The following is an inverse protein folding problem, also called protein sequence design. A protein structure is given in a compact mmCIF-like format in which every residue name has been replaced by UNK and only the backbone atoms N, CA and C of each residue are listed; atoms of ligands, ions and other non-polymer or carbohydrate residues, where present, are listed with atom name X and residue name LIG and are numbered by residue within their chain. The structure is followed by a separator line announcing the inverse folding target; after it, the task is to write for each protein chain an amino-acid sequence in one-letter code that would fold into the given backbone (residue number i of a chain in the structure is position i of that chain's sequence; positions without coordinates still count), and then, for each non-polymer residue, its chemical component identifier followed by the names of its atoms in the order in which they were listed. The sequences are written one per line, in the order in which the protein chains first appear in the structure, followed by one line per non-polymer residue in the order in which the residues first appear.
data_IF_724605942583
#
_entry.id   IF_724605942583
#
_cell.length_a   1.000
_cell.length_b   1.000
_cell.length_c   1.000
_cell.angle_alpha   90.00
_cell.angle_beta   90.00
_cell.angle_gamma   90.00
#
_symmetry.space_group_name_H-M   'P 1'
#
loop_
_entity.id
_entity.type
_entity.pdbx_description
1 polymer ?
#
# COMPACT_ATOMS: atom_id res chain seq x y z
N UNK A 1 15.18 3.01 1.35
CA UNK A 1 13.86 2.96 0.77
C UNK A 1 13.68 1.33 1.46
N UNK A 2 12.92 1.74 2.77
CA UNK A 2 12.17 0.50 3.70
C UNK A 2 11.45 -0.57 3.03
N UNK A 3 10.58 -0.10 2.14
CA UNK A 3 9.57 -0.99 1.36
C UNK A 3 9.70 -1.43 0.42
N UNK A 4 9.33 -2.82 0.19
CA UNK A 4 9.63 -3.56 -1.31
C UNK A 4 9.22 -2.82 -2.36
N UNK A 5 7.75 -2.64 -2.23
CA UNK A 5 6.88 -2.21 -2.84
C UNK A 5 7.36 -0.84 -3.76
N UNK A 6 7.74 -0.15 -2.69
CA UNK A 6 8.10 1.18 -3.44
C UNK A 6 9.08 0.84 -4.58
N UNK A 7 9.94 0.43 -4.06
CA UNK A 7 11.26 0.13 -4.91
C UNK A 7 10.83 -0.90 -6.21
N UNK A 8 9.95 -1.23 -6.22
CA UNK A 8 9.56 -2.15 -7.26
C UNK A 8 8.88 -1.12 -8.07
N UNK A 9 8.03 -0.42 -7.31
CA UNK A 9 7.11 0.95 -8.19
C UNK A 9 7.87 1.90 -9.09
N UNK A 10 9.45 2.10 -8.15
CA UNK A 10 10.10 3.03 -9.19
C UNK A 10 10.78 2.09 -10.34
N UNK A 11 11.14 1.19 -9.98
CA UNK A 11 11.57 0.18 -11.38
C UNK A 11 10.47 0.22 -12.17
N UNK A 12 8.97 -0.47 -11.86
CA UNK A 12 7.87 -0.51 -13.11
C UNK A 12 7.98 0.84 -13.62
N UNK A 13 7.61 1.97 -13.20
CA UNK A 13 8.07 3.66 -13.89
C UNK A 13 9.23 3.66 -14.24
N UNK A 14 10.31 3.51 -14.25
CA UNK A 14 11.60 3.70 -14.78
C UNK A 14 11.52 2.79 -16.35
N UNK A 15 10.98 1.46 -15.74
CA UNK A 15 10.60 0.65 -17.28
C UNK A 15 9.70 1.28 -18.48
N UNK A 16 7.97 1.35 -17.36
CA UNK A 16 7.70 1.97 -18.51
C UNK A 16 8.42 3.67 -19.26
N UNK A 17 8.81 3.84 -18.42
CA UNK A 17 9.47 5.50 -18.97
C UNK A 17 10.09 5.51 -20.19
N UNK A 18 10.49 4.39 -20.34
CA UNK A 18 12.20 4.45 -20.99
C UNK A 18 11.37 3.40 -22.27
N UNK A 19 10.27 2.88 -21.99
CA UNK A 19 9.40 2.09 -23.17
C UNK A 19 8.77 2.87 -23.96
N UNK A 20 8.05 4.03 -23.41
CA UNK A 20 7.37 5.32 -23.63
C UNK A 20 7.91 5.99 -24.74
N UNK A 21 9.39 6.48 -24.00
CA UNK A 21 10.21 7.51 -24.59
C UNK A 21 11.01 6.75 -26.06
N UNK A 22 10.99 5.15 -25.68
CA UNK A 22 11.37 4.17 -27.06
C UNK A 22 10.08 4.90 -28.19
N UNK A 23 9.22 4.63 -27.56
CA UNK A 23 7.69 4.51 -28.39
C UNK A 23 7.68 6.05 -29.31
N UNK A 24 8.19 7.13 -28.78
CA UNK A 24 7.71 8.11 -28.65
C UNK A 24 8.99 8.56 -29.98
N UNK A 25 10.23 8.41 -29.92
CA UNK A 25 11.24 8.85 -30.58
C UNK A 25 12.06 9.16 -29.69
N UNK A 26 11.91 9.31 -28.57
CA UNK A 26 12.96 10.57 -27.30
C UNK A 26 14.22 9.39 -26.81
N UNK A 27 14.15 8.35 -27.06
CA UNK A 27 15.24 7.66 -26.81
C UNK A 27 15.79 6.61 -27.58
N UNK A 28 16.79 6.21 -27.70
CA UNK A 28 17.73 4.87 -28.74
C UNK A 28 17.00 4.14 -28.03
N UNK A 29 16.30 2.97 -29.23
CA UNK A 29 15.88 1.40 -28.76
C UNK A 29 16.85 0.78 -27.61
N UNK A 30 18.37 0.70 -28.26
CA UNK A 30 19.33 -0.13 -27.39
C UNK A 30 19.68 0.57 -26.42
N UNK A 31 19.84 1.82 -25.87
CA UNK A 31 19.58 2.37 -24.78
C UNK A 31 17.97 2.02 -24.01
N UNK A 32 17.36 2.21 -24.27
CA UNK A 32 15.72 2.24 -23.81
C UNK A 32 15.61 0.32 -23.35
N UNK A 33 15.96 -0.46 -24.41
CA UNK A 33 16.13 -2.19 -23.98
C UNK A 33 16.84 -2.02 -22.95
N UNK A 34 18.15 -1.90 -22.55
CA UNK A 34 19.32 -1.46 -21.95
C UNK A 34 18.06 -1.12 -20.10
N UNK A 35 17.68 0.19 -20.20
CA UNK A 35 16.95 0.44 -19.46
C UNK A 35 16.05 -1.01 -19.02
N UNK A 36 15.18 -1.43 -19.64
CA UNK A 36 14.16 -2.04 -19.54
C UNK A 36 15.10 -3.31 -18.67
N UNK A 37 16.08 -4.21 -19.35
CA UNK A 37 16.51 -5.28 -18.29
C UNK A 37 17.20 -4.68 -17.26
N UNK A 38 17.92 -3.38 -16.81
CA UNK A 38 18.26 -3.28 -15.54
C UNK A 38 16.88 -2.84 -14.69
N UNK A 39 15.80 -2.04 -15.15
CA UNK A 39 14.68 -2.03 -14.31
C UNK A 39 13.91 -3.23 -13.79
N UNK A 40 14.28 -4.65 -14.75
CA UNK A 40 13.36 -5.57 -14.51
C UNK A 40 14.44 -6.52 -13.51
N UNK A 41 15.76 -6.20 -12.87
CA UNK A 41 16.32 -6.49 -12.06
C UNK A 41 16.01 -5.96 -10.38
N UNK A 42 15.22 -4.65 -10.76
CA UNK A 42 15.19 -3.50 -9.46
C UNK A 42 13.43 -4.44 -9.24
N UNK A 43 12.74 -4.82 -10.36
CA UNK A 43 11.47 -5.35 -9.93
C UNK A 43 11.52 -6.51 -9.14
N UNK A 44 12.61 -7.23 -9.62
CA UNK A 44 12.43 -8.76 -9.71
C UNK A 44 13.62 -8.60 -8.39
N UNK A 45 13.97 -7.60 -7.19
CA UNK A 45 14.27 -7.35 -5.86
C UNK A 45 15.81 -7.95 -6.09
N UNK A 46 16.43 -8.17 -7.13
CA UNK A 46 17.79 -8.33 -7.10
C UNK A 46 18.90 -7.50 -6.74
N UNK A 47 18.57 -6.09 -6.91
CA UNK A 47 19.08 -4.88 -6.59
C UNK A 47 18.84 -4.48 -5.30
N UNK A 48 18.41 -4.96 -4.40
CA UNK A 48 17.74 -4.17 -3.03
C UNK A 48 18.71 -3.57 -2.22
N UNK A 49 19.94 -4.22 -2.24
CA UNK A 49 21.08 -3.69 -1.26
C UNK A 49 21.59 -2.17 -2.24
N UNK A 50 20.84 -2.16 -3.58
CA UNK A 50 21.79 -0.59 -3.86
C UNK A 50 20.68 0.54 -3.54
N UNK A 51 19.78 0.42 -2.84
CA UNK A 51 18.99 1.24 -1.70
C UNK A 51 19.13 1.89 -0.61
N UNK A 52 20.13 2.49 -0.15
CA UNK A 52 20.19 2.68 1.24
C UNK A 52 19.33 3.71 1.69
N UNK A 53 18.95 4.62 1.15
CA UNK A 53 18.13 5.44 1.68
C UNK A 53 17.16 5.61 2.56
N UNK A 54 17.11 6.17 3.25
CA UNK A 54 15.96 6.16 4.42
C UNK A 54 14.63 7.04 4.05
N UNK A 55 13.67 6.68 4.83
CA UNK A 55 11.99 7.55 4.94
C UNK A 55 12.18 8.86 5.02
N UNK A 56 12.97 9.21 6.46
CA UNK A 56 13.46 11.20 6.12
C UNK A 56 14.20 11.40 5.52
N UNK A 57 13.61 12.28 4.68
CA UNK A 57 14.64 12.43 3.54
C UNK A 57 14.31 13.74 3.08
N UNK A 58 14.31 14.18 1.51
CA UNK A 58 13.89 15.60 0.82
C UNK A 58 12.52 14.84 0.86
N UNK A 59 11.68 16.29 1.21
CA UNK A 59 10.31 15.52 0.84
C UNK A 59 9.29 15.48 -0.57
N UNK A 60 10.04 15.86 -1.45
CA UNK A 60 9.61 15.91 -2.81
C UNK A 60 10.42 14.23 -3.23
N UNK A 61 11.03 13.61 -2.16
CA UNK A 61 11.72 12.23 -2.73
C UNK A 61 12.60 12.37 -3.92
N UNK A 62 13.42 12.89 -4.09
CA UNK A 62 14.51 13.37 -5.32
C UNK A 62 15.60 12.58 -5.36
N UNK A 63 15.57 12.39 -3.79
CA UNK A 63 17.04 11.19 -3.49
C UNK A 63 16.67 9.94 -3.95
N UNK A 64 15.38 9.38 -3.66
CA UNK A 64 15.08 7.92 -3.89
C UNK A 64 14.95 7.86 -5.92
N UNK A 65 14.55 9.05 -6.41
CA UNK A 65 13.87 9.07 -7.68
C UNK A 65 15.82 8.84 -8.59
N UNK A 66 16.75 10.00 -7.49
CA UNK A 66 18.18 9.91 -8.12
C UNK A 66 18.94 8.46 -8.09
N UNK A 67 18.73 7.69 -6.69
CA UNK A 67 19.21 6.73 -6.73
C UNK A 67 18.99 5.77 -7.29
N UNK A 68 17.55 5.90 -7.65
CA UNK A 68 16.50 4.72 -8.72
C UNK A 68 17.46 4.53 -10.53
N UNK A 69 17.52 6.11 -10.74
CA UNK A 69 18.55 6.52 -12.09
C UNK A 69 19.98 5.84 -11.83
N UNK A 70 20.31 5.85 -10.91
CA UNK A 70 21.78 5.88 -10.96
C UNK A 70 22.15 4.39 -10.52
N UNK A 71 21.47 3.70 -9.69
CA UNK A 71 21.32 2.05 -10.01
C UNK A 71 21.04 1.72 -11.33
N UNK A 72 19.49 1.60 -11.92
CA UNK A 72 19.58 1.73 -13.20
C UNK A 72 20.57 1.33 -14.32
N UNK A 73 20.81 2.75 -14.47
CA UNK A 73 22.11 3.43 -15.32
C UNK A 73 23.16 2.19 -15.31
N UNK A 74 23.67 2.47 -14.16
CA UNK A 74 24.92 1.39 -13.75
C UNK A 74 24.94 0.11 -13.88
N UNK A 75 23.61 -0.41 -13.56
CA UNK A 75 23.52 -1.91 -14.14
C UNK A 75 22.95 -1.90 -15.18
N UNK A 76 22.82 -0.79 -16.13
CA UNK A 76 22.58 -1.12 -17.90
C UNK A 76 23.69 -1.21 -18.24
N UNK A 77 24.87 -0.43 -17.50
CA UNK A 77 26.06 0.27 -18.10
C UNK A 77 27.05 -1.32 -18.20
N UNK A 78 26.66 -2.01 -16.82
CA UNK A 78 27.50 -3.73 -16.57
C UNK A 78 26.63 -4.22 -17.53
N UNK A 79 25.53 -4.70 -18.01
CA UNK A 79 24.81 -5.20 -18.75
C UNK A 79 25.51 -5.19 -20.48
N UNK A 80 26.24 -3.75 -20.24
CA UNK A 80 26.45 -3.53 -21.83
C UNK A 80 28.05 -3.69 -21.90
N UNK A 81 28.76 -4.55 -20.45
CA UNK A 81 30.23 -4.28 -20.97
C UNK A 81 30.89 -3.59 -20.54
N UNK A 82 30.25 -1.93 -20.33
CA UNK A 82 31.18 -0.87 -19.84
C UNK A 82 31.46 -0.74 -18.28
N UNK A 83 32.40 0.51 -17.85
CA UNK A 83 32.59 0.66 -16.87
C UNK A 83 31.54 1.46 -15.80
N UNK A 84 31.29 1.17 -14.61
CA UNK A 84 30.84 1.20 -13.60
C UNK A 84 30.72 3.02 -13.49
N UNK A 85 29.63 3.64 -13.42
CA UNK A 85 30.12 5.31 -13.47
C UNK A 85 30.73 5.56 -14.47
N UNK A 86 30.76 5.74 -15.72
CA UNK A 86 31.22 5.77 -17.11
C UNK A 86 30.29 7.03 -17.39
N UNK A 87 28.93 6.71 -17.28
CA UNK A 87 27.77 7.53 -17.91
C UNK A 87 27.15 6.96 -19.23
N UNK A 88 28.19 6.08 -19.74
CA UNK A 88 27.68 5.51 -21.45
C UNK A 88 27.89 4.02 -21.08
N UNK A 89 26.79 3.57 -22.09
CA UNK A 89 26.03 3.98 -23.12
C UNK A 89 25.01 4.49 -22.83
N UNK A 90 23.99 4.36 -21.13
CA UNK A 90 23.45 4.75 -20.42
C UNK A 90 23.73 5.82 -19.32
N UNK A 91 22.91 7.08 -19.59
CA UNK A 91 23.27 8.33 -18.85
C UNK A 91 22.22 8.41 -17.64
N UNK A 92 22.38 8.60 -16.47
CA UNK A 92 21.09 8.37 -15.59
C UNK A 92 20.22 9.54 -15.60
N UNK A 93 20.26 10.69 -15.92
CA UNK A 93 19.48 11.97 -16.29
C UNK A 93 19.09 11.67 -17.50
N UNK A 94 19.62 11.99 -18.53
CA UNK A 94 19.41 12.07 -19.81
C UNK A 94 19.05 10.70 -20.22
N UNK A 95 19.10 9.64 -20.28
CA UNK A 95 18.41 8.54 -20.67
C UNK A 95 17.55 7.74 -19.41
N UNK A 96 17.64 7.52 -18.76
CA UNK A 96 16.70 6.71 -17.33
C UNK A 96 15.54 7.59 -16.88
N UNK A 97 15.93 9.43 -16.49
CA UNK A 97 15.06 10.26 -15.94
C UNK A 97 14.82 11.07 -17.26
N UNK A 98 14.83 10.51 -18.42
CA UNK A 98 14.08 11.43 -19.77
C UNK A 98 12.80 11.64 -19.71
N UNK A 99 12.60 12.91 -19.99
CA UNK A 99 11.15 13.54 -19.76
C UNK A 99 10.17 13.48 -18.37
N UNK A 100 11.09 13.59 -17.19
CA UNK A 100 10.57 13.45 -15.94
C UNK A 100 10.86 14.23 -14.93
N UNK A 101 10.95 14.22 -14.05
CA UNK A 101 10.75 15.32 -12.45
C UNK A 101 10.51 14.15 -11.69
N UNK A 102 11.64 14.62 -10.54
CA UNK A 102 11.05 13.98 -9.09
C UNK A 102 10.32 13.99 -8.56
N UNK A 103 9.63 15.37 -9.00
CA UNK A 103 7.83 15.95 -8.80
C UNK A 103 7.05 14.97 -9.16
N UNK A 104 7.00 14.47 -10.13
CA UNK A 104 5.79 13.58 -10.91
C UNK A 104 6.58 12.26 -11.06
N UNK A 105 7.23 11.86 -11.00
CA UNK A 105 8.26 10.39 -10.82
C UNK A 105 7.62 9.95 -9.01
N UNK A 106 7.98 10.28 -8.56
CA UNK A 106 8.03 10.16 -6.86
C UNK A 106 6.64 9.82 -6.57
N UNK A 107 5.36 10.47 -6.70
CA UNK A 107 4.07 10.53 -6.42
C UNK A 107 3.36 9.42 -7.49
N UNK A 108 3.95 9.51 -8.70
CA UNK A 108 3.68 8.11 -9.75
C UNK A 108 3.92 7.13 -8.86
N UNK A 109 5.47 6.70 -8.60
CA UNK A 109 5.32 5.82 -7.68
C UNK A 109 4.77 4.90 -6.55
N UNK A 110 4.43 5.94 -6.07
CA UNK A 110 3.36 6.32 -4.70
C UNK A 110 2.45 5.84 -4.75
N UNK A 111 2.15 5.82 -5.65
CA UNK A 111 0.65 5.53 -6.54
C UNK A 111 0.41 4.50 -6.76
N UNK A 112 1.23 3.66 -7.48
CA UNK A 112 1.90 2.21 -8.19
C UNK A 112 2.04 1.25 -6.85
N UNK A 113 2.85 2.04 -6.09
CA UNK A 113 2.91 1.13 -4.67
C UNK A 113 1.90 0.72 -3.99
N UNK A 114 0.98 1.94 -3.75
CA UNK A 114 -0.16 1.45 -2.79
C UNK A 114 -1.32 0.57 -3.26
N UNK A 115 -1.22 0.97 -4.77
CA UNK A 115 -2.40 0.07 -5.31
C UNK A 115 -2.23 -0.93 -5.49
N UNK A 116 -0.88 -1.54 -5.79
CA UNK A 116 -0.28 -2.78 -6.33
C UNK A 116 -0.24 -3.37 -4.42
N UNK A 117 0.31 -2.89 -3.82
CA UNK A 117 0.29 -3.53 -2.24
C UNK A 117 -1.58 -4.03 -1.73
N UNK A 118 -2.57 -2.72 -2.29
CA UNK A 118 -4.23 -3.32 -1.79
C UNK A 118 -4.35 -3.97 -2.84
N UNK A 119 -3.99 -4.57 -4.05
CA UNK A 119 -4.27 -5.39 -5.19
C UNK A 119 -4.09 -7.01 -4.78
N UNK A 120 -2.64 -7.06 -4.71
CA UNK A 120 -1.71 -8.16 -4.00
C UNK A 120 -1.99 -8.88 -3.11
N UNK A 121 -1.99 -7.86 -1.84
CA UNK A 121 -1.92 -7.89 -0.55
C UNK A 121 -3.33 -7.89 0.62
N UNK A 122 -3.53 -6.50 0.50
CA UNK A 122 -4.74 -6.47 1.10
C UNK A 122 -6.20 -7.06 0.97
N UNK A 123 -6.55 -6.92 -0.78
CA UNK A 123 -7.75 -7.88 -0.91
C UNK A 123 -7.88 -8.85 -0.49
N UNK A 124 -7.25 -9.48 -1.15
CA UNK A 124 -6.61 -11.47 -0.90
C UNK A 124 -6.73 -11.49 0.86
N UNK A 125 -6.17 -10.79 1.65
CA UNK A 125 -5.85 -11.11 2.94
C UNK A 125 -7.55 -10.73 3.90
N UNK A 126 -7.80 -9.64 3.51
CA UNK A 126 -9.32 -9.39 4.05
C UNK A 126 -10.34 -9.93 3.59
N UNK A 127 -10.37 -10.57 2.46
CA UNK A 127 -11.49 -11.31 2.01
C UNK A 127 -11.45 -12.54 2.28
N UNK A 128 -10.43 -13.41 2.33
CA UNK A 128 -10.29 -14.66 2.95
C UNK A 128 -11.08 -14.40 5.00
N UNK A 129 -10.50 -13.64 5.47
CA UNK A 129 -11.09 -13.14 6.92
C UNK A 129 -12.86 -13.23 6.86
N UNK A 130 -13.31 -12.30 6.07
CA UNK A 130 -14.34 -11.86 5.97
C UNK A 130 -15.43 -13.13 5.07
N UNK A 131 -14.98 -14.08 4.27
CA UNK A 131 -15.60 -15.45 3.73
C UNK A 131 -15.87 -16.13 5.13
N UNK A 132 -14.52 -16.31 5.78
CA UNK A 132 -14.90 -17.14 7.26
C UNK A 132 -15.38 -17.01 8.10
N UNK A 133 -15.74 -15.41 8.41
CA UNK A 133 -16.57 -15.25 9.33
C UNK A 133 -17.84 -15.31 8.55
N UNK A 134 -18.54 -15.17 7.18
CA UNK A 134 -19.47 -15.51 6.50
C UNK A 134 -20.04 -16.67 6.65
N UNK A 135 -18.89 -17.66 6.59
CA UNK A 135 -19.54 -19.19 6.72
C UNK A 135 -19.76 -19.25 8.10
N UNK A 136 -19.15 -18.60 8.97
CA UNK A 136 -19.23 -19.09 10.51
C UNK A 136 -20.35 -18.51 11.01
N UNK A 137 -20.84 -17.27 10.38
CA UNK A 137 -22.36 -16.86 10.47
C UNK A 137 -23.71 -17.88 10.41
N UNK A 138 -23.16 -18.30 9.12
CA UNK A 138 -24.24 -19.02 8.54
C UNK A 138 -24.20 -20.65 9.57
N UNK A 139 -23.05 -20.91 9.64
CA UNK A 139 -22.85 -21.97 10.78
C UNK A 139 -23.39 -22.04 12.35
N UNK A 140 -23.58 -21.18 12.78
CA UNK A 140 -23.94 -20.85 14.16
C UNK A 140 -25.44 -20.17 14.09
N UNK A 141 -25.72 -20.10 12.58
CA UNK A 141 -26.95 -19.26 12.97
C UNK A 141 -28.13 -19.78 13.81
N UNK A 142 -28.25 -20.88 14.08
CA UNK A 142 -29.43 -21.39 15.04
C UNK A 142 -28.75 -21.34 16.56
N UNK A 143 -27.44 -20.90 16.74
CA UNK A 143 -27.32 -20.79 18.02
C UNK A 143 -27.61 -19.75 18.96
N UNK A 144 -28.36 -20.05 19.81
CA UNK A 144 -29.51 -18.80 20.69
C UNK A 144 -28.04 -18.47 21.64
N UNK A 145 -28.31 -17.04 21.96
CA UNK A 145 -27.36 -16.46 23.05
C UNK A 145 -28.33 -14.80 23.41
N UNK A 146 -27.32 -14.34 24.71
CA UNK A 146 -27.62 -13.17 25.30
C UNK A 146 -27.30 -12.26 24.55
N UNK A 147 -28.15 -11.13 23.96
CA UNK A 147 -27.61 -9.89 23.25
C UNK A 147 -27.04 -8.85 24.44
N UNK A 148 -26.05 -8.41 24.20
CA UNK A 148 -25.68 -7.49 24.97
C UNK A 148 -25.39 -6.02 24.54
N UNK A 149 -25.91 -4.95 25.73
CA UNK A 149 -25.62 -3.81 25.32
C UNK A 149 -25.30 -2.45 26.62
N UNK A 150 -24.01 -1.95 26.86
CA UNK A 150 -23.37 -1.47 28.15
C UNK A 150 -22.78 -2.43 28.30
N UNK A 151 -22.23 -3.79 28.30
CA UNK A 151 -22.17 -4.50 28.43
C UNK A 151 -22.88 -5.58 29.57
N UNK A 152 -24.33 -5.07 29.55
CA UNK A 152 -25.31 -5.57 30.17
C UNK A 152 -26.44 -6.93 29.88
N UNK A 153 -27.08 -7.83 29.79
CA UNK A 153 -27.16 -8.58 29.51
C UNK A 153 -28.93 -7.46 28.66
N UNK A 154 -29.55 -8.42 27.72
CA UNK A 154 -30.27 -7.39 26.66
C UNK A 154 -31.35 -8.77 26.63
N UNK A 155 -31.56 -8.32 25.28
CA UNK A 155 -32.66 -9.61 24.76
C UNK A 155 -31.69 -10.63 23.75
N UNK A 156 -32.33 -12.11 23.95
CA UNK A 156 -31.85 -13.05 23.01
C UNK A 156 -31.50 -12.36 21.35
N UNK A 157 -30.64 -13.02 20.69
CA UNK A 157 -29.60 -12.99 19.80
C UNK A 157 -29.52 -14.24 19.01
N UNK A 158 -28.85 -14.22 17.81
CA UNK A 158 -28.14 -15.78 17.73
C UNK A 158 -26.54 -15.30 17.14
N UNK A 159 -25.80 -16.38 17.69
CA UNK A 159 -24.38 -15.77 17.09
C UNK A 159 -24.16 -15.95 15.83
N UNK A 160 -25.14 -16.42 14.49
CA UNK A 160 -24.61 -16.06 12.87
C UNK A 160 -25.36 -14.61 13.21
N UNK A 161 -25.85 -13.93 13.65
CA UNK A 161 -26.32 -12.73 13.13
C UNK A 161 -25.40 -11.80 14.27
N UNK A 162 -24.60 -11.91 15.30
CA UNK A 162 -23.57 -11.44 15.52
C UNK A 162 -22.53 -11.31 14.64
N UNK A 163 -21.90 -11.86 14.17
CA UNK A 163 -20.73 -12.26 13.12
C UNK A 163 -21.56 -11.91 12.05
N UNK A 164 -22.68 -12.24 11.37
CA UNK A 164 -23.17 -11.27 10.36
C UNK A 164 -23.28 -9.71 10.30
N UNK A 165 -23.34 -9.59 11.35
CA UNK A 165 -22.69 -8.16 11.65
C UNK A 165 -21.30 -7.67 11.24
N UNK A 166 -20.53 -8.48 11.93
CA UNK A 166 -19.02 -8.31 11.64
C UNK A 166 -18.85 -8.48 9.99
N UNK A 167 -18.84 -9.13 9.27
CA UNK A 167 -18.83 -9.44 8.05
C UNK A 167 -19.35 -8.28 6.93
N UNK A 168 -20.78 -7.48 7.77
CA UNK A 168 -21.08 -6.21 6.83
C UNK A 168 -20.22 -5.33 7.19
N UNK A 169 -19.52 -4.99 8.30
CA UNK A 169 -18.81 -3.95 8.85
C UNK A 169 -17.62 -4.03 7.80
N UNK A 170 -16.63 -5.51 8.03
CA UNK A 170 -15.72 -5.50 6.50
C UNK A 170 -16.44 -5.22 5.41
N UNK A 171 -17.36 -5.87 5.02
CA UNK A 171 -17.89 -5.47 3.71
C UNK A 171 -17.77 -4.19 3.49
N UNK A 172 -18.52 -3.07 3.85
CA UNK A 172 -18.58 -1.55 3.78
C UNK A 172 -17.07 -0.81 3.92
N UNK A 173 -16.23 -1.35 4.76
CA UNK A 173 -15.09 -0.71 4.73
C UNK A 173 -14.21 -1.39 3.57
N UNK A 174 -14.53 -2.72 2.84
CA UNK A 174 -13.98 -2.57 1.79
C UNK A 174 -14.43 -2.20 0.49
N UNK A 175 -16.16 -1.91 0.30
CA UNK A 175 -16.35 -0.87 -0.49
C UNK A 175 -15.34 0.85 -0.31
N UNK A 176 -15.05 1.40 0.64
CA UNK A 176 -14.92 2.24 0.92
C UNK A 176 -12.82 1.84 0.53
N UNK A 177 -12.88 1.57 0.38
CA UNK A 177 -11.31 0.97 -0.21
C UNK A 177 -11.41 0.51 -1.52
N UNK A 178 -12.00 -0.03 -2.22
CA UNK A 178 -12.32 -0.02 -3.78
C UNK A 178 -12.20 1.25 -4.09
N UNK A 179 -13.32 1.81 -4.08
CA UNK A 179 -13.48 3.40 -4.49
C UNK A 179 -12.31 3.86 -3.96
N UNK A 180 -11.44 4.49 -2.74
CA UNK A 180 -10.14 5.31 -3.19
C UNK A 180 -8.88 4.67 -3.88
N UNK A 181 -9.02 3.22 -4.12
CA UNK A 181 -7.96 2.56 -4.87
C UNK A 181 -8.37 2.97 -6.32
N UNK A 182 -9.44 3.24 -7.09
CA UNK A 182 -9.59 3.39 -8.47
C UNK A 182 -9.29 4.46 -8.54
N UNK A 183 -9.46 6.12 -7.41
CA UNK A 183 -8.71 7.23 -7.03
C UNK A 183 -7.19 7.53 -7.19
N UNK A 184 -6.46 6.46 -6.57
CA UNK A 184 -5.15 6.02 -6.65
C UNK A 184 -4.47 6.34 -7.70
N UNK A 185 -5.27 5.31 -8.90
CA UNK A 185 -4.96 4.96 -10.10
C UNK A 185 -4.84 5.93 -11.02
N UNK A 186 -4.77 7.11 -10.51
CA UNK A 186 -4.37 8.43 -11.52
C UNK A 186 -2.95 8.75 -11.07
N UNK A 187 -2.03 9.16 -12.26
CA UNK A 187 -0.74 9.66 -12.05
C UNK A 187 -0.17 10.89 -12.26
N UNK A 188 0.89 10.96 -11.84
CA UNK A 188 0.88 12.18 -12.06
C UNK A 188 2.49 12.57 -12.97
N UNK A 189 2.69 11.40 -13.32
CA UNK A 189 3.35 11.27 -14.13
C UNK A 189 3.28 12.27 -15.75
N UNK A 190 4.08 12.69 -16.95
CA UNK A 190 3.88 13.71 -17.56
C UNK A 190 3.86 15.29 -17.03
N UNK A 191 4.01 15.43 -15.91
CA UNK A 191 3.75 16.83 -15.22
C UNK A 191 4.75 17.65 -15.34
N UNK A 192 6.06 16.56 -15.01
CA UNK A 192 7.11 17.34 -14.63
C UNK A 192 7.66 18.05 -13.62
N UNK A 193 8.05 19.29 -13.47
CA UNK A 193 8.68 20.09 -12.39
C UNK A 193 7.52 20.35 -11.77
N UNK A 194 6.35 21.01 -12.27
CA UNK A 194 4.98 21.91 -11.85
C UNK A 194 4.13 21.48 -12.58
N UNK A 195 3.57 20.38 -13.28
CA UNK A 195 2.62 20.07 -13.59
C UNK A 195 2.30 20.60 -15.63
N UNK A 196 3.43 21.41 -16.32
CA UNK A 196 3.35 22.06 -17.48
C UNK A 196 3.36 20.68 -18.20
N UNK A 197 4.19 19.81 -18.04
CA UNK A 197 4.43 18.82 -18.88
C UNK A 197 6.09 19.81 -19.31
N UNK A 198 6.63 20.52 -18.86
CA UNK A 198 8.08 20.95 -19.33
C UNK A 198 8.92 19.92 -19.97
N UNK A 199 9.38 20.10 -21.06
CA UNK A 199 10.24 19.12 -21.45
C UNK A 199 10.15 17.58 -21.58
N UNK A 200 8.59 17.30 -21.53
CA UNK A 200 8.57 16.15 -21.91
C UNK A 200 7.71 16.20 -23.46
N UNK A 201 8.08 15.16 -23.84
CA UNK A 201 6.65 14.99 -24.90
C UNK A 201 5.10 15.00 -24.64
N UNK A 202 4.32 15.70 -25.36
CA UNK A 202 3.29 15.61 -24.91
C UNK A 202 2.09 14.43 -24.51
N UNK A 203 2.56 13.34 -25.19
CA UNK A 203 1.85 11.78 -25.01
C UNK A 203 2.49 11.12 -24.05
N UNK A 204 3.45 11.77 -23.16
CA UNK A 204 4.60 10.88 -22.84
C UNK A 204 3.69 10.55 -21.83
N UNK A 205 3.22 10.82 -20.53
CA UNK A 205 2.18 10.72 -19.72
C UNK A 205 1.36 9.58 -19.44
N UNK A 206 0.65 9.81 -20.47
CA UNK A 206 -0.45 8.70 -21.13
C UNK A 206 -0.11 7.68 -21.27
N UNK A 207 1.59 7.46 -22.82
CA UNK A 207 2.20 6.56 -22.72
C UNK A 207 2.49 5.77 -21.43
N UNK A 208 2.92 6.60 -20.58
CA UNK A 208 3.72 5.69 -19.34
C UNK A 208 2.94 5.21 -18.60
N UNK A 209 1.35 5.34 -18.51
CA UNK A 209 0.48 4.95 -17.73
C UNK A 209 -0.33 3.87 -18.37
N UNK A 210 -0.43 3.89 -19.45
CA UNK A 210 -0.50 2.21 -20.66
C UNK A 210 0.34 1.51 -20.19
N UNK A 211 1.76 1.84 -20.22
CA UNK A 211 2.90 0.71 -19.86
C UNK A 211 2.67 0.23 -18.52
N UNK A 212 2.69 1.17 -17.76
CA UNK A 212 2.41 0.82 -15.78
C UNK A 212 1.00 0.08 -15.93
N UNK A 213 0.34 0.04 -16.51
CA UNK A 213 -0.77 -0.88 -16.81
C UNK A 213 -0.97 -2.07 -17.30
N UNK A 214 -0.43 -2.07 -18.70
CA UNK A 214 0.21 -3.47 -18.76
C UNK A 214 1.33 -4.50 -18.22
N UNK A 215 2.10 -3.91 -17.23
CA UNK A 215 3.54 -4.37 -16.61
C UNK A 215 2.59 -5.21 -15.31
N UNK A 216 1.52 -4.42 -14.48
CA UNK A 216 0.98 -4.61 -13.55
C UNK A 216 -0.31 -5.47 -13.53
N UNK A 217 -1.18 -5.47 -14.53
CA UNK A 217 -1.68 -5.77 -14.85
C UNK A 217 -3.57 -4.79 -13.88
N UNK A 218 -2.93 -3.87 -13.55
CA UNK A 218 -4.25 -2.99 -13.18
C UNK A 218 -4.00 -1.44 -14.13
N UNK A 219 -5.50 -0.85 -14.17
CA UNK A 219 -5.85 0.03 -14.62
C UNK A 219 -5.15 1.48 -14.11
N UNK A 220 -4.18 1.58 -14.55
CA UNK A 220 -3.75 3.23 -14.43
C UNK A 220 -3.73 4.53 -15.43
N UNK A 221 -4.04 5.43 -15.26
CA UNK A 221 -4.55 6.02 -16.09
C UNK A 221 -3.72 7.80 -16.09
N UNK A 222 -2.94 8.54 -16.80
CA UNK A 222 -2.53 10.03 -16.23
C UNK A 222 -3.58 10.48 -15.98
N UNK A 223 -3.17 11.24 -14.88
CA UNK A 223 -4.39 12.05 -14.03
C UNK A 223 -4.96 13.28 -14.94
N UNK A 224 -6.06 13.39 -15.04
CA UNK A 224 -6.89 14.37 -15.36
C UNK A 224 -6.52 16.09 -15.49
N UNK A 225 -5.88 16.04 -14.24
CA UNK A 225 -5.48 17.60 -13.59
C UNK A 225 -4.00 16.71 -12.62
N UNK A 226 -2.65 17.58 -13.66
CA UNK A 226 -1.43 17.31 -13.40
C UNK A 226 -0.85 18.41 -11.77
N UNK A 227 -1.71 19.51 -11.85
CA UNK A 227 -1.47 20.55 -11.20
C UNK A 227 -1.83 20.11 -9.23
N UNK A 228 -2.80 19.00 -9.38
CA UNK A 228 -3.74 18.89 -8.24
C UNK A 228 -2.65 17.50 -8.01
N UNK A 229 -2.33 16.55 -9.12
CA UNK A 229 -1.46 15.64 -7.95
C UNK A 229 0.02 15.63 -8.14
N UNK A 230 0.50 16.87 -8.53
CA UNK A 230 1.74 17.38 -8.05
C UNK A 230 1.65 18.01 -6.66
N UNK A 231 0.95 18.26 -6.84
CA UNK A 231 0.83 19.60 -5.49
C UNK A 231 0.01 19.04 -3.79
N UNK A 232 -0.68 18.19 -4.39
CA UNK A 232 -1.49 17.51 -3.04
C UNK A 232 -1.41 15.72 -3.59
N UNK A 233 -1.51 15.04 -2.26
CA UNK A 233 -2.03 13.37 -2.39
C UNK A 233 -3.30 13.41 -1.97
N UNK A 234 -4.26 13.56 -2.16
CA UNK A 234 -5.68 13.48 -1.60
C UNK A 234 -5.86 11.77 -1.79
N UNK A 235 -5.91 11.70 -2.58
CA UNK A 235 -5.82 9.84 -3.08
C UNK A 235 -5.59 9.13 -2.28
N UNK A 236 -4.11 9.30 -1.55
CA UNK A 236 -3.70 8.62 -0.85
C UNK A 236 -4.44 9.06 0.77
N UNK A 237 -4.40 9.89 1.58
CA UNK A 237 -5.31 10.76 2.51
C UNK A 237 -7.12 9.79 2.28
N UNK A 238 -7.01 9.49 0.99
CA UNK A 238 -8.61 8.64 1.38
C UNK A 238 -8.39 7.15 1.21
N UNK A 239 -7.30 7.12 0.71
CA UNK A 239 -6.63 5.68 0.98
C UNK A 239 -6.17 5.11 2.75
N UNK A 240 -6.01 6.24 2.99
CA UNK A 240 -5.48 5.78 4.07
C UNK A 240 -6.83 6.30 5.47
N UNK A 241 -7.76 6.74 5.40
CA UNK A 241 -9.17 7.10 5.71
C UNK A 241 -9.81 5.94 5.67
N UNK A 242 -9.86 4.98 3.76
CA UNK A 242 -10.51 3.66 4.60
C UNK A 242 -9.96 2.57 4.98
N UNK A 243 -8.60 2.83 4.72
CA UNK A 243 -8.00 1.67 5.66
C UNK A 243 -7.95 2.15 7.32
N UNK A 244 -7.95 3.64 8.01
CA UNK A 244 -8.39 3.27 9.64
C UNK A 244 -10.01 2.95 9.48
N UNK A 245 -11.30 2.70 8.37
CA UNK A 245 -12.19 2.57 8.58
C UNK A 245 -12.43 0.98 8.59
N UNK A 246 -11.61 0.30 8.16
CA UNK A 246 -11.08 -1.12 8.18
C UNK A 246 -10.96 -1.13 9.36
N UNK A 247 -10.04 -0.36 10.28
CA UNK A 247 -9.19 -1.03 11.53
C UNK A 247 -10.23 -0.76 12.53
N UNK A 248 -11.33 0.46 12.29
CA UNK A 248 -12.12 0.32 13.41
C UNK A 248 -13.40 -1.08 13.27
N UNK A 249 -13.43 -1.88 12.19
CA UNK A 249 -13.91 -2.74 12.27
C UNK A 249 -13.29 -3.76 12.57
N UNK A 250 -11.99 -3.77 12.45
CA UNK A 250 -10.96 -5.02 12.73
C UNK A 250 -10.84 -4.98 14.59
N UNK A 251 -10.81 -3.63 14.73
CA UNK A 251 -10.73 -3.81 16.42
C UNK A 251 -12.26 -4.03 17.04
N UNK A 252 -13.11 -3.42 16.65
CA UNK A 252 -14.23 -3.96 17.08
C UNK A 252 -14.33 -5.54 17.62
N UNK A 253 -14.32 -6.33 16.23
CA UNK A 253 -14.01 -7.66 15.76
C UNK A 253 -13.39 -8.18 17.14
N UNK A 254 -11.52 -7.74 16.74
CA UNK A 254 -11.42 -8.71 18.01
C UNK A 254 -11.47 -8.39 19.59
N UNK A 255 -12.20 -7.10 19.54
CA UNK A 255 -13.18 -6.69 21.23
C UNK A 255 -13.89 -7.88 21.22
N UNK A 256 -15.20 -7.98 20.69
CA UNK A 256 -16.25 -8.93 20.97
C UNK A 256 -15.70 -10.14 20.86
N UNK A 257 -14.60 -10.78 19.84
CA UNK A 257 -13.84 -12.21 20.74
C UNK A 257 -13.61 -12.25 21.73
N UNK A 258 -12.35 -11.73 21.91
CA UNK A 258 -12.05 -11.74 23.44
C UNK A 258 -13.13 -11.59 24.75
N UNK A 259 -13.85 -10.52 24.77
CA UNK A 259 -14.80 -10.77 25.76
C UNK A 259 -15.98 -11.73 25.91
N UNK A 260 -16.15 -12.25 24.33
CA UNK A 260 -16.77 -13.63 24.19
C UNK A 260 -16.06 -14.74 24.91
N UNK A 261 -14.84 -14.66 24.28
CA UNK A 261 -13.83 -15.75 24.67
C UNK A 261 -13.38 -15.71 26.15
N UNK A 262 -14.16 -14.70 27.48
CA UNK A 262 -12.95 -14.44 28.64
C UNK A 262 -13.25 -15.24 29.39
N UNK A 263 -12.50 -15.80 30.61
CA UNK A 263 -12.60 -16.24 31.71
C UNK A 263 -12.20 -17.66 31.23
N UNK A 264 -12.63 -19.15 31.44
CA UNK A 264 -13.70 -18.74 30.97
C UNK A 264 -14.89 -19.73 32.37
N UNK A 265 -14.07 -19.58 33.46
CA UNK A 265 -14.45 -19.81 34.51
C UNK A 265 -15.24 -19.11 35.55
N UNK A 266 -14.71 -17.72 35.50
CA UNK A 266 -15.32 -16.45 36.06
C UNK A 266 -15.92 -14.95 35.09
N UNK A 267 -15.71 -15.64 33.62
CA UNK A 267 -16.25 -14.81 32.45
C UNK A 267 -17.08 -15.28 32.16
N UNK A 268 -17.45 -14.23 30.65
CA UNK A 268 -18.26 -14.89 29.94
C UNK A 268 -18.49 -16.24 29.26
N UNK A 269 -17.37 -16.44 28.65
CA UNK A 269 -16.84 -18.02 28.17
C UNK A 269 -17.92 -18.34 27.42
N UNK A 270 -18.31 -17.81 26.47
CA UNK A 270 -19.62 -17.81 25.24
C UNK A 270 -18.61 -18.30 23.87
N UNK A 271 -17.34 -18.20 23.81
CA UNK A 271 -16.43 -18.76 22.52
C UNK A 271 -15.24 -19.25 22.97
N UNK A 272 -14.76 -20.48 22.99
CA UNK A 272 -13.57 -20.62 22.85
C UNK A 272 -12.63 -20.60 21.69
N UNK A 273 -11.76 -20.16 21.95
CA UNK A 273 -10.94 -19.59 20.99
C UNK A 273 -9.41 -20.28 20.45
N UNK A 274 -8.83 -20.54 19.97
CA UNK A 274 -7.93 -21.97 19.53
C UNK A 274 -6.37 -21.60 20.55
N UNK A 275 -6.01 -22.60 21.23
CA UNK A 275 -4.45 -22.25 22.34
C UNK A 275 -3.32 -22.42 21.17
N UNK A 276 -2.75 -21.15 20.61
CA UNK A 276 -1.77 -21.04 19.75
C UNK A 276 -0.35 -21.18 20.48
N UNK A 277 -0.51 -20.59 22.08
CA UNK A 277 0.81 -21.06 22.67
C UNK A 277 0.38 -20.68 24.05
N UNK A 278 1.45 -21.26 25.07
CA UNK A 278 1.40 -21.34 26.36
C UNK A 278 0.94 -20.19 27.06
N UNK A 279 -0.31 -19.95 27.84
CA UNK A 279 -0.44 -18.72 28.32
C UNK A 279 0.00 -18.37 29.68
N UNK A 280 0.41 -19.21 30.49
CA UNK A 280 1.76 -19.03 31.65
C UNK A 280 2.00 -20.20 32.22
N UNK A 281 3.23 -20.19 32.57
CA UNK A 281 4.30 -21.30 33.33
C UNK A 281 2.97 -21.93 34.66
N UNK A 282 2.83 -20.56 35.15
CA UNK A 282 2.67 -20.56 36.19
C UNK A 282 0.73 -20.54 36.84
N UNK A 283 0.27 -20.72 35.64
CA UNK A 283 -1.20 -20.67 35.62
C UNK A 283 -1.62 -21.68 34.25
N UNK A 284 -1.68 -22.81 34.55
CA UNK A 284 -1.86 -23.93 33.13
C UNK A 284 -3.50 -23.64 33.04
N UNK A 285 -3.38 -23.69 31.35
CA UNK A 285 -4.98 -23.84 30.71
C UNK A 285 -5.40 -22.45 30.75
N UNK A 286 -4.67 -21.47 31.18
CA UNK A 286 -4.98 -20.19 30.52
C UNK A 286 -4.32 -19.85 29.39
N UNK A 287 -5.60 -19.36 28.48
CA UNK A 287 -5.16 -19.60 26.98
C UNK A 287 -5.48 -17.86 26.75
N UNK A 288 -4.85 -17.39 26.47
CA UNK A 288 -4.55 -15.81 26.47
C UNK A 288 -5.19 -15.45 24.75
N UNK A 289 -5.85 -14.26 24.53
CA UNK A 289 -6.67 -14.20 23.20
C UNK A 289 -5.73 -13.35 22.39
N UNK A 290 -4.44 -13.96 22.30
CA UNK A 290 -3.07 -12.95 21.71
C UNK A 290 -3.58 -12.66 20.31
N UNK A 291 -4.18 -13.23 18.85
CA UNK A 291 -4.49 -12.64 17.90
C UNK A 291 -5.78 -11.38 18.22
N UNK A 292 -6.14 -11.44 19.20
CA UNK A 292 -7.17 -10.30 19.39
C UNK A 292 -6.81 -9.07 19.77
N UNK A 293 -5.46 -9.73 20.77
CA UNK A 293 -4.36 -8.27 21.37
C UNK A 293 -3.59 -7.85 20.33
N UNK A 294 -2.96 -8.57 18.90
CA UNK A 294 -2.19 -7.95 18.05
C UNK A 294 -2.83 -7.45 16.82
N UNK A 295 -4.64 -8.28 16.71
CA UNK A 295 -4.95 -6.72 15.56
C UNK A 295 -5.10 -6.01 16.33
N UNK A 296 -6.00 -5.59 17.84
CA UNK A 296 -5.85 -4.36 18.17
C UNK A 296 -5.00 -2.92 17.96
N UNK A 297 -3.50 -3.96 18.48
CA UNK A 297 -2.37 -3.15 18.39
C UNK A 297 -1.90 -2.19 16.99
N UNK A 298 -2.66 -3.42 15.57
CA UNK A 298 -2.34 -3.38 14.91
C UNK A 298 -3.06 -2.00 14.40
N UNK A 299 -4.57 -2.02 14.63
CA UNK A 299 -5.59 -1.28 14.48
C UNK A 299 -5.13 0.59 15.48
N UNK A 300 -4.13 0.01 15.80
CA UNK A 300 -4.09 1.30 16.55
C UNK A 300 -2.51 1.97 15.76
N UNK A 301 -2.10 1.33 15.78
CA UNK A 301 -0.81 1.84 14.47
C UNK A 301 -1.47 2.72 13.17
N UNK A 302 -2.26 1.97 12.55
CA UNK A 302 -2.86 2.23 11.87
C UNK A 302 -3.71 3.54 11.77
N UNK A 303 -4.51 4.09 13.02
CA UNK A 303 -5.04 5.21 13.27
C UNK A 303 -3.64 6.30 13.41
N UNK A 304 -2.21 5.89 13.80
CA UNK A 304 -1.55 6.63 14.12
C UNK A 304 -1.01 7.15 12.72
N UNK A 305 -0.78 6.26 11.92
CA UNK A 305 -0.74 6.07 10.18
C UNK A 305 -1.26 6.99 9.66
N UNK A 306 -3.14 7.37 9.54
CA UNK A 306 -3.75 7.66 9.51
C UNK A 306 -3.67 9.03 9.35
N UNK A 307 -3.52 9.42 10.79
CA UNK A 307 -3.57 10.97 11.88
C UNK A 307 -2.04 11.45 10.83
N UNK A 308 -0.97 10.80 10.85
CA UNK A 308 -0.14 11.20 10.16
C UNK A 308 0.08 11.49 8.52
N UNK A 309 -0.63 10.57 7.64
CA UNK A 309 -0.87 11.12 6.15
C UNK A 309 -1.66 12.40 6.13
N UNK A 310 -3.31 12.14 7.03
CA UNK A 310 -3.95 13.18 7.02
C UNK A 310 -3.23 14.68 7.39
N UNK A 311 -2.25 14.90 7.96
CA UNK A 311 -1.42 16.11 8.11
C UNK A 311 -0.78 15.84 6.84
N UNK A 312 0.20 15.01 6.65
CA UNK A 312 0.74 15.40 5.48
C UNK A 312 0.38 15.95 4.24
N UNK A 313 -0.76 15.85 4.18
CA UNK A 313 -1.68 15.94 2.72
C UNK A 313 -1.98 17.28 2.78
N UNK A 314 -2.21 17.54 3.99
CA UNK A 314 -2.58 19.18 3.80
C UNK A 314 -1.48 20.38 3.79
N UNK A 315 0.12 19.52 3.78
CA UNK A 315 0.92 20.67 3.94
C UNK A 315 1.56 20.80 2.55
N UNK A 316 0.55 20.61 1.40
CA UNK A 316 1.45 21.23 0.02
C UNK A 316 1.22 22.93 0.06
N UNK A 317 2.27 23.44 -0.48
CA UNK A 317 2.59 24.29 -0.62
C UNK A 317 2.84 24.84 -2.31
N UNK A 318 2.44 25.39 -2.88
CA UNK A 318 2.15 25.87 -4.62
C UNK A 318 2.19 25.01 -5.31
N UNK A 319 3.55 24.77 -6.10
CA UNK A 319 2.76 23.39 -6.40
C UNK A 319 3.58 22.06 -6.51
N UNK A 320 3.66 22.21 -5.06
CA UNK A 320 4.78 21.08 -4.50
C UNK A 320 4.44 20.05 -3.05
N UNK A 321 3.52 18.95 -2.77
CA UNK A 321 3.66 18.89 -1.04
C UNK A 321 5.14 17.82 -1.16
N UNK A 322 5.74 18.30 -0.26
CA UNK A 322 7.33 17.50 0.12
C UNK A 322 7.15 16.83 1.83
N UNK A 323 5.81 16.12 1.81
CA UNK A 323 5.77 15.07 2.73
C UNK A 323 5.78 13.63 2.41
N UNK A 324 6.01 13.66 0.98
CA UNK A 324 6.13 12.08 0.22
C UNK A 324 6.79 11.11 1.00
N UNK A 325 7.17 11.18 1.29
CA UNK A 325 8.24 10.11 1.91
C UNK A 325 7.50 9.01 2.78
N UNK A 326 6.78 9.96 3.95
CA UNK A 326 6.42 9.62 5.15
C UNK A 326 4.82 9.58 5.15
N UNK A 327 4.50 9.97 3.95
CA UNK A 327 2.77 9.69 3.48
C UNK A 327 3.00 8.35 3.01
N UNK A 328 4.04 7.92 2.00
CA UNK A 328 4.12 6.65 1.45
C UNK A 328 4.16 5.68 2.28
N UNK A 329 5.34 5.72 3.27
CA UNK A 329 5.79 4.71 4.34
C UNK A 329 4.06 4.66 5.05
N UNK A 330 4.10 5.40 5.36
CA UNK A 330 2.77 5.47 6.65
C UNK A 330 1.28 4.17 5.99
N UNK A 331 0.82 4.90 4.65
CA UNK A 331 0.03 3.84 3.72
C UNK A 331 0.43 2.14 3.78
N UNK A 332 1.77 2.41 3.15
CA UNK A 332 2.60 0.87 2.71
C UNK A 332 2.61 0.26 4.08
N UNK A 333 2.24 0.38 4.90
CA UNK A 333 2.71 0.21 6.40
C UNK A 333 1.58 -0.22 6.65
N UNK A 334 0.48 0.63 6.66
CA UNK A 334 -0.78 0.25 7.26
C UNK A 334 -1.56 -1.17 6.78
N UNK A 335 -1.43 -0.98 5.10
CA UNK A 335 -1.56 -1.74 4.46
C UNK A 335 -1.03 -3.19 4.55
N UNK A 336 0.20 -3.24 4.98
CA UNK A 336 1.08 -4.66 5.00
C UNK A 336 0.55 -5.33 6.59
N UNK A 337 0.29 -4.56 7.44
CA UNK A 337 0.06 -4.64 8.96
C UNK A 337 -1.49 -4.91 8.87
N UNK A 338 -2.58 -4.60 8.83
CA UNK A 338 -4.00 -4.86 8.09
C UNK A 338 -3.93 -6.18 7.30
N UNK A 339 -3.34 -6.52 6.64
CA UNK A 339 -2.96 -7.90 5.61
C UNK A 339 -2.85 -8.82 6.75
N UNK A 340 -1.46 -8.58 6.97
CA UNK A 340 -0.85 -10.00 8.08
C UNK A 340 -1.49 -9.94 9.13
N UNK A 341 -2.14 -9.28 9.84
CA UNK A 341 -3.56 -9.44 11.29
C UNK A 341 -4.48 -10.10 10.66
N UNK A 342 -5.06 -9.78 9.25
CA UNK A 342 -6.29 -10.52 8.89
C UNK A 342 -6.03 -12.39 8.81
N UNK A 343 -4.86 -12.24 8.39
CA UNK A 343 -4.37 -13.82 7.91
C UNK A 343 -3.96 -14.80 9.49
N UNK A 344 -3.50 -13.56 10.34
CA UNK A 344 -3.11 -14.35 11.47
C UNK A 344 -4.37 -14.71 12.36
N UNK A 345 -5.42 -13.22 12.17
CA UNK A 345 -6.78 -13.96 13.04
C UNK A 345 -7.89 -14.92 12.18
N UNK A 346 -7.61 -15.01 11.10
CA UNK A 346 -8.78 -16.09 10.18
C UNK A 346 -8.17 -17.60 10.96
#
# INVERSE_FOLDING_TARGET
LGDVYKRQALGTLKKSAALANKELGELPGDVADLIVKAADEVIAGKLDAEFPLVVFQTGSGTQSNMNTNEVISNRAIELAGGELGSKAPVHPNDHVNRGQSSNDTFPTAMHIAVVTAINERLYPAVTQLRDTLDKKAKEYDDVVMVGRTHLQDATPIRLGQVISGWVAQIDFALDGIRYADSRARELAIGGTAVGTGLNAHPKFGVTVAKHVSDETGLDFKQADNLFANLSAHDALVQVSGSLRVLADALMKIANDVRWYACGPRNGIGELLIPENEPGSSIMPGKVNPTQCEAMTMVATRVFGNDATVGFAGSQGNFQLNVFKPVMAHACLESIRLIADACVSFD
#
